data_IF_856071741034
#
_entry.id   IF_856071741034
#
_cell.length_a   1.000
_cell.length_b   1.000
_cell.length_c   1.000
_cell.angle_alpha   90.00
_cell.angle_beta   90.00
_cell.angle_gamma   90.00
#
_symmetry.space_group_name_H-M   'P 1'
#
loop_
_entity.id
_entity.type
_entity.pdbx_description
1 polymer ?
#
# COMPACT_ATOMS: atom_id res chain seq x y z
N UNK A 1 25.25 -14.51 30.47
CA UNK A 1 23.59 -14.35 30.34
C UNK A 1 23.46 -12.47 29.71
N UNK A 2 23.22 -12.74 28.35
CA UNK A 2 22.89 -11.73 27.25
C UNK A 2 21.35 -11.28 27.15
N UNK A 3 21.17 -9.92 28.13
CA UNK A 3 19.76 -9.69 28.00
C UNK A 3 19.43 -9.41 26.81
N UNK A 4 18.58 -10.19 26.16
CA UNK A 4 17.66 -10.33 24.59
C UNK A 4 16.58 -8.88 24.81
N UNK A 5 17.26 -7.76 23.91
CA UNK A 5 16.94 -6.44 24.33
C UNK A 5 15.18 -6.65 23.31
N UNK A 6 14.41 -7.03 23.71
CA UNK A 6 12.64 -7.07 23.47
C UNK A 6 12.99 -5.62 22.62
N UNK A 7 12.96 -5.63 20.87
CA UNK A 7 12.28 -4.06 20.50
C UNK A 7 11.43 -4.65 20.33
N UNK A 8 10.30 -4.07 20.97
CA UNK A 8 8.84 -4.40 20.46
C UNK A 8 8.63 -3.26 19.05
N UNK A 9 8.97 -3.84 18.51
CA UNK A 9 9.21 -3.12 16.71
C UNK A 9 7.50 -3.27 16.48
N UNK A 10 6.37 -2.77 17.25
CA UNK A 10 5.20 -2.46 17.11
C UNK A 10 5.12 -2.02 15.62
N UNK A 11 5.25 -2.61 14.37
CA UNK A 11 5.10 -2.68 12.94
C UNK A 11 3.65 -2.17 13.09
N UNK A 12 2.73 -1.32 12.38
CA UNK A 12 1.71 -0.84 11.70
C UNK A 12 2.25 -1.99 10.42
N UNK A 13 1.99 -3.30 10.35
CA UNK A 13 1.85 -3.72 8.96
C UNK A 13 0.38 -3.12 8.84
N UNK A 14 -0.31 -1.99 7.63
CA UNK A 14 -1.05 -1.94 7.16
C UNK A 14 -2.12 -2.92 7.50
N UNK A 15 -3.04 -2.47 8.76
CA UNK A 15 -4.10 -3.70 8.76
C UNK A 15 -4.50 -3.77 7.37
N UNK A 16 -4.00 -4.92 6.60
CA UNK A 16 -4.50 -5.69 5.88
C UNK A 16 -6.03 -6.30 6.20
N UNK A 17 -6.66 -5.46 6.18
CA UNK A 17 -8.35 -6.16 6.82
C UNK A 17 -9.09 -6.18 5.01
N UNK A 18 -9.06 -7.51 4.67
CA UNK A 18 -9.94 -8.04 3.68
C UNK A 18 -11.05 -7.29 3.98
N UNK A 19 -11.19 -6.38 3.06
CA UNK A 19 -12.70 -5.67 2.88
C UNK A 19 -13.54 -6.42 1.77
N UNK A 20 -14.40 -7.32 2.33
CA UNK A 20 -15.58 -8.02 1.90
C UNK A 20 -15.81 -7.30 1.06
N UNK A 21 -16.32 -7.61 -0.61
CA UNK A 21 -16.51 -6.79 -1.07
C UNK A 21 -17.48 -5.53 -0.84
N UNK A 22 -17.44 -4.54 -0.33
CA UNK A 22 -17.89 -3.26 -1.02
C UNK A 22 -18.93 -3.33 -2.24
N UNK A 23 -20.02 -3.04 -1.95
CA UNK A 23 -20.79 -2.76 -3.27
C UNK A 23 -20.35 -1.74 -3.16
N UNK A 24 -19.86 -1.10 -4.86
CA UNK A 24 -18.63 -0.11 -5.10
C UNK A 24 -20.06 0.41 -5.38
N UNK A 25 -20.51 1.58 -4.46
CA UNK A 25 -21.14 2.96 -5.03
C UNK A 25 -19.95 3.72 -5.80
N UNK A 26 -20.41 3.72 -7.00
CA UNK A 26 -19.73 4.39 -8.15
C UNK A 26 -19.44 5.73 -7.72
N UNK A 27 -18.47 6.37 -6.86
CA UNK A 27 -17.28 7.25 -6.49
C UNK A 27 -17.17 8.27 -7.88
N UNK A 28 -18.30 9.01 -7.65
CA UNK A 28 -18.01 10.10 -8.76
C UNK A 28 -17.04 11.02 -8.77
N UNK A 29 -15.75 10.86 -9.61
CA UNK A 29 -14.74 12.26 -9.44
C UNK A 29 -15.13 13.00 -10.68
N UNK A 30 -15.10 14.31 -10.25
CA UNK A 30 -15.08 15.78 -11.36
C UNK A 30 -13.88 16.08 -11.41
N UNK A 31 -13.56 16.60 -12.24
CA UNK A 31 -12.02 17.58 -12.66
C UNK A 31 -12.30 18.60 -13.34
N UNK A 32 -12.47 19.90 -12.72
CA UNK A 32 -12.38 20.67 -13.25
C UNK A 32 -11.75 20.97 -14.66
N UNK A 33 -12.57 21.82 -15.31
CA UNK A 33 -12.44 21.44 -17.14
C UNK A 33 -11.04 21.68 -17.84
N UNK A 34 -9.68 21.94 -16.70
CA UNK A 34 -8.68 22.84 -17.59
C UNK A 34 -7.25 22.17 -17.42
N UNK A 35 -7.55 21.21 -16.23
CA UNK A 35 -6.52 20.13 -15.50
C UNK A 35 -7.00 18.55 -15.91
N UNK A 36 -6.09 18.03 -17.32
CA UNK A 36 -6.46 16.94 -17.63
C UNK A 36 -4.96 15.93 -16.61
N UNK A 37 -3.77 16.78 -15.88
CA UNK A 37 -3.12 15.93 -15.11
C UNK A 37 -3.52 16.70 -13.16
N UNK A 38 -3.36 15.80 -12.38
CA UNK A 38 -3.54 16.29 -11.06
C UNK A 38 -1.85 15.97 -10.35
N UNK A 39 -1.01 16.96 -10.09
CA UNK A 39 0.20 16.47 -9.80
C UNK A 39 0.64 17.28 -8.35
N UNK A 40 0.94 16.33 -7.13
CA UNK A 40 0.82 16.70 -6.44
C UNK A 40 2.07 16.36 -5.11
N UNK A 41 2.45 17.26 -4.44
CA UNK A 41 3.75 16.29 -3.92
C UNK A 41 3.26 15.19 -2.89
N UNK A 42 4.32 14.19 -3.19
CA UNK A 42 4.19 12.98 -1.92
C UNK A 42 4.96 13.50 -0.98
N UNK A 43 4.41 13.28 0.12
CA UNK A 43 5.24 13.60 1.98
C UNK A 43 5.00 12.58 2.47
N UNK A 44 7.01 12.71 2.96
CA UNK A 44 7.65 11.14 3.16
C UNK A 44 7.58 12.37 4.76
N UNK A 45 6.35 12.11 5.97
CA UNK A 45 7.09 12.29 7.24
C UNK A 45 7.55 11.07 7.76
N UNK A 46 6.83 9.92 7.49
CA UNK A 46 7.54 8.42 7.70
C UNK A 46 8.04 7.84 6.68
N UNK A 47 7.51 6.31 6.75
CA UNK A 47 8.20 5.30 5.69
C UNK A 47 6.87 4.97 4.68
N UNK A 48 5.89 5.34 4.95
CA UNK A 48 4.70 5.45 3.77
C UNK A 48 4.28 6.81 3.08
N UNK A 49 4.08 7.01 1.85
CA UNK A 49 4.14 7.96 1.32
C UNK A 49 2.69 8.84 1.44
N UNK A 50 2.09 9.86 1.98
CA UNK A 50 1.09 10.66 2.06
C UNK A 50 1.13 11.82 1.44
N UNK A 51 -0.31 12.28 1.42
CA UNK A 51 -1.09 13.77 0.69
C UNK A 51 -1.29 14.29 1.49
N UNK A 52 -1.94 15.53 1.03
CA UNK A 52 -2.73 16.54 1.39
C UNK A 52 -3.87 16.51 0.98
N UNK A 53 -5.09 16.45 1.45
CA UNK A 53 -6.49 16.42 1.10
C UNK A 53 -7.26 16.98 1.96
N UNK A 54 -8.12 17.60 0.76
CA UNK A 54 -9.84 18.92 2.19
C UNK A 54 -10.69 17.32 1.58
N UNK A 55 -11.28 17.49 3.24
CA UNK A 55 -12.48 16.83 3.58
C UNK A 55 -13.52 17.42 3.97
N UNK A 56 -14.85 17.21 3.08
CA UNK A 56 -16.20 18.25 3.93
C UNK A 56 -15.69 19.70 3.31
N UNK A 57 -14.88 19.98 2.32
CA UNK A 57 -14.39 21.65 2.70
C UNK A 57 -13.49 21.93 3.68
N UNK A 58 -13.06 21.18 4.35
CA UNK A 58 -12.51 21.44 5.66
C UNK A 58 -10.88 20.51 5.19
N UNK A 59 -9.68 21.15 6.57
CA UNK A 59 -8.13 20.64 5.69
C UNK A 59 -7.14 21.98 5.91
N UNK A 60 -6.26 21.41 5.38
CA UNK A 60 -5.56 20.32 4.85
C UNK A 60 -5.44 19.31 6.01
N UNK A 61 -5.47 18.12 5.75
CA UNK A 61 -5.41 16.68 6.28
C UNK A 61 -4.33 15.89 5.49
N UNK A 62 -3.87 15.33 6.80
CA UNK A 62 -2.57 14.36 6.18
C UNK A 62 -3.13 12.94 5.71
N UNK A 63 -2.90 12.28 4.76
CA UNK A 63 -3.48 10.87 4.19
C UNK A 63 -2.59 10.25 3.90
N UNK A 64 -2.39 8.73 4.41
CA UNK A 64 -1.53 7.94 3.64
C UNK A 64 -1.91 7.79 2.19
N UNK A 65 -1.23 6.96 0.82
CA UNK A 65 -1.32 6.77 0.49
C UNK A 65 -0.99 5.28 0.21
N UNK A 66 -2.47 4.33 0.06
CA UNK A 66 -2.29 2.59 0.62
C UNK A 66 -2.12 1.95 -0.76
N UNK A 67 -2.02 1.63 -1.68
CA UNK A 67 -2.23 0.29 -2.52
C UNK A 67 -2.30 -1.26 -1.62
N UNK A 68 -2.02 -1.17 -0.74
CA UNK A 68 -2.34 -2.75 0.11
C UNK A 68 -4.18 -2.63 0.79
N UNK A 69 -4.55 -1.32 0.46
CA UNK A 69 -5.71 -0.87 1.30
C UNK A 69 -6.79 -1.21 -0.57
N UNK A 70 -7.49 -2.25 0.15
CA UNK A 70 -9.07 -2.39 -0.61
C UNK A 70 -9.61 -0.78 -0.37
N UNK A 71 -10.91 -0.62 -1.11
CA UNK A 71 -11.95 0.34 -1.10
C UNK A 71 -11.25 2.09 -1.17
N UNK A 72 -12.14 2.73 -0.87
CA UNK A 72 -12.42 4.14 -1.24
C UNK A 72 -11.23 5.24 -0.26
N UNK A 73 -11.99 4.96 1.81
CA UNK A 73 -10.88 5.53 1.90
C UNK A 73 -11.06 5.07 3.87
N UNK A 74 -10.00 5.57 5.05
CA UNK A 74 -10.32 5.38 5.79
C UNK A 74 -10.08 6.55 6.60
N UNK A 75 -10.96 7.02 7.36
CA UNK A 75 -10.35 8.51 8.44
C UNK A 75 -10.02 7.32 9.87
N UNK A 76 -9.08 8.87 10.19
CA UNK A 76 -8.59 8.23 11.53
C UNK A 76 -10.34 8.93 12.56
N UNK A 77 -9.96 7.85 13.95
CA UNK A 77 -11.08 8.27 14.90
C UNK A 77 -11.23 9.60 15.05
N UNK A 78 -10.17 10.57 15.35
CA UNK A 78 -10.32 11.81 15.86
C UNK A 78 -10.85 12.76 14.74
N UNK A 79 -10.31 12.28 13.58
CA UNK A 79 -11.05 13.26 12.15
C UNK A 79 -12.60 12.98 12.08
N UNK A 80 -12.68 11.49 12.50
CA UNK A 80 -14.11 11.13 12.64
C UNK A 80 -15.27 12.34 13.58
N UNK A 81 -14.69 12.28 14.47
CA UNK A 81 -15.31 12.81 15.43
C UNK A 81 -15.33 14.65 15.20
N UNK A 82 -14.43 15.07 14.63
CA UNK A 82 -14.01 16.81 14.34
C UNK A 82 -15.09 16.50 12.92
N UNK A 83 -15.22 16.20 12.24
CA UNK A 83 -16.08 16.12 10.85
C UNK A 83 -17.54 15.74 11.49
N UNK A 84 -17.77 15.00 12.27
CA UNK A 84 -19.42 14.59 13.06
C UNK A 84 -19.58 13.72 12.02
N UNK A 85 -18.91 12.84 11.43
CA UNK A 85 -19.59 12.15 10.41
C UNK A 85 -20.47 10.93 11.35
N UNK A 86 -21.66 10.80 10.77
CA UNK A 86 -22.65 9.70 11.50
C UNK A 86 -22.53 8.24 10.31
N UNK A 87 -23.05 6.92 11.29
CA UNK A 87 -22.82 5.61 10.33
C UNK A 87 -24.04 5.86 9.34
N UNK A 88 -23.43 5.11 8.33
CA UNK A 88 -24.66 5.64 7.02
C UNK A 88 -24.99 3.96 6.91
N UNK A 89 -23.99 2.23 7.18
CA UNK A 89 -24.26 1.38 7.12
C UNK A 89 -23.48 0.72 7.79
N UNK A 90 -23.67 -0.62 7.79
CA UNK A 90 -22.11 -1.69 8.40
C UNK A 90 -21.51 -2.42 6.95
N UNK A 91 -20.55 -2.61 7.51
CA UNK A 91 -19.51 -3.72 6.35
C UNK A 91 -19.01 -4.93 7.23
N UNK A 92 -18.97 -5.75 6.72
CA UNK A 92 -17.73 -7.05 7.52
C UNK A 92 -16.07 -6.33 7.21
N UNK A 93 -15.72 -6.45 8.55
CA UNK A 93 -14.11 -6.44 8.04
C UNK A 93 -13.36 -7.52 8.74
N UNK A 94 -12.59 -8.22 7.85
CA UNK A 94 -11.65 -9.42 8.42
C UNK A 94 -10.20 -8.93 8.97
N UNK A 95 -9.27 -9.58 9.39
CA UNK A 95 -8.09 -9.78 9.70
C UNK A 95 -7.62 -10.31 8.09
N UNK A 96 -6.41 -10.17 7.76
CA UNK A 96 -5.45 -10.62 6.89
C UNK A 96 -5.31 -12.59 6.95
N UNK A 97 -5.37 -12.73 7.83
CA UNK A 97 -5.63 -14.28 7.85
C UNK A 97 -7.08 -14.85 7.74
N UNK A 98 -7.84 -14.33 7.41
CA UNK A 98 -9.27 -14.47 7.00
C UNK A 98 -10.21 -15.24 8.01
N UNK A 99 -9.48 -14.93 9.47
CA UNK A 99 -10.01 -15.46 10.64
C UNK A 99 -10.82 -13.62 11.09
N UNK A 100 -11.17 -14.31 12.22
CA UNK A 100 -12.47 -13.13 13.07
C UNK A 100 -12.48 -11.63 12.04
N UNK A 101 -13.85 -11.96 11.60
CA UNK A 101 -14.43 -10.72 11.11
C UNK A 101 -15.14 -10.23 11.85
N UNK A 102 -15.34 -8.67 11.54
CA UNK A 102 -16.33 -8.19 12.49
C UNK A 102 -17.00 -7.00 11.53
N UNK A 103 -18.38 -6.72 12.09
CA UNK A 103 -18.91 -5.68 11.63
C UNK A 103 -18.62 -4.39 12.04
N UNK A 104 -18.35 -4.08 10.90
CA UNK A 104 -17.69 -2.01 11.60
C UNK A 104 -18.72 -1.29 10.84
N UNK A 105 -19.03 -0.04 11.35
CA UNK A 105 -19.79 0.65 11.01
C UNK A 105 -18.97 1.62 9.56
N UNK A 106 -20.03 2.00 8.78
CA UNK A 106 -19.72 2.75 7.28
C UNK A 106 -19.81 4.20 7.59
N UNK A 107 -19.12 4.76 6.95
CA UNK A 107 -19.24 6.40 7.00
C UNK A 107 -19.13 6.87 5.86
N UNK A 108 -19.93 8.28 5.23
CA UNK A 108 -19.78 8.67 3.97
C UNK A 108 -18.79 9.83 4.20
N UNK A 109 -18.19 10.24 3.32
CA UNK A 109 -17.64 11.92 3.18
C UNK A 109 -18.32 12.10 2.16
N UNK A 110 -19.14 13.40 1.96
CA UNK A 110 -19.23 13.73 0.84
C UNK A 110 -18.44 14.50 0.05
N UNK A 111 -17.52 15.13 0.32
CA UNK A 111 -16.75 15.33 -0.61
C UNK A 111 -14.93 14.82 -0.34
N UNK A 112 -14.44 14.75 -0.86
CA UNK A 112 -12.47 14.40 -0.74
C UNK A 112 -12.20 15.12 -1.62
N UNK A 113 -11.06 16.13 -1.39
CA UNK A 113 -10.49 17.02 -2.78
C UNK A 113 -8.74 16.36 -2.48
N UNK A 114 -8.40 16.04 -3.88
CA UNK A 114 -6.62 15.95 -4.27
C UNK A 114 -6.40 16.65 -5.12
N UNK A 115 -5.17 17.83 -5.01
CA UNK A 115 -4.69 18.69 -5.88
C UNK A 115 -5.71 19.08 -6.93
N UNK A 116 -6.74 19.52 -6.96
CA UNK A 116 -8.28 20.13 -7.55
C UNK A 116 -8.97 18.79 -8.53
N UNK A 117 -8.83 17.92 -8.09
CA UNK A 117 -10.21 16.41 -8.28
C UNK A 117 -11.04 16.33 -7.05
N UNK A 118 -11.69 16.00 -7.00
CA UNK A 118 -13.00 16.10 -5.62
C UNK A 118 -13.79 14.71 -6.39
N UNK A 119 -14.05 13.86 -5.61
CA UNK A 119 -14.57 12.68 -5.12
C UNK A 119 -15.40 12.98 -4.12
N UNK A 120 -16.76 12.58 -4.52
CA UNK A 120 -18.12 12.61 -3.97
C UNK A 120 -18.08 11.47 -3.45
N UNK A 121 -19.22 11.23 -2.29
CA UNK A 121 -19.94 9.85 -1.69
C UNK A 121 -18.50 9.14 -1.29
N UNK A 122 -17.60 9.35 -0.94
CA UNK A 122 -16.71 8.46 -0.52
C UNK A 122 -16.83 7.73 0.77
N UNK A 123 -16.94 5.98 0.64
CA UNK A 123 -17.49 5.52 1.51
C UNK A 123 -16.07 5.50 2.44
N UNK A 124 -15.94 4.97 3.59
CA UNK A 124 -15.04 5.21 4.62
C UNK A 124 -15.20 4.54 5.82
N UNK A 125 -14.46 3.77 6.80
CA UNK A 125 -13.98 3.16 7.76
C UNK A 125 -13.37 4.07 8.56
N UNK A 126 -13.45 3.49 9.65
CA UNK A 126 -12.83 4.50 11.04
C UNK A 126 -11.58 3.84 11.34
N UNK A 127 -10.60 4.03 11.06
CA UNK A 127 -8.94 3.46 11.92
C UNK A 127 -8.94 4.67 13.31
N UNK A 128 -7.62 3.79 14.22
CA UNK A 128 -6.81 4.13 14.75
C UNK A 128 -5.14 4.25 14.74
N UNK A 129 -5.07 5.27 14.00
CA UNK A 129 -3.42 5.34 13.05
C UNK A 129 -2.78 6.04 14.00
N UNK A 130 -3.91 6.94 14.93
CA UNK A 130 -2.78 8.02 15.65
C UNK A 130 -1.92 7.10 17.52
N UNK A 131 -2.59 5.54 17.70
CA UNK A 131 -2.09 4.87 18.33
C UNK A 131 -0.78 4.55 19.02
N UNK A 132 -0.06 4.67 18.20
CA UNK A 132 1.62 4.37 18.16
C UNK A 132 2.34 5.17 18.10
N UNK A 133 3.32 5.45 19.30
CA UNK A 133 4.01 6.60 19.77
C UNK A 133 4.97 6.43 18.88
N UNK A 134 5.44 7.94 18.20
CA UNK A 134 7.20 7.83 17.76
C UNK A 134 6.91 8.00 15.88
N UNK A 135 5.40 7.74 15.85
CA UNK A 135 5.07 7.41 14.44
C UNK A 135 3.78 9.41 13.64
N UNK A 136 3.91 9.56 12.88
CA UNK A 136 4.13 10.43 12.41
C UNK A 136 2.53 10.64 12.65
N UNK A 137 1.66 12.02 12.89
CA UNK A 137 0.21 11.76 12.62
C UNK A 137 -0.09 11.77 10.95
N UNK A 138 -1.39 10.52 11.15
CA UNK A 138 -1.90 10.88 10.19
C UNK A 138 -3.80 11.03 10.16
N UNK A 139 -4.47 11.52 9.82
CA UNK A 139 -5.86 11.42 9.43
C UNK A 139 -6.76 10.80 9.19
N UNK A 140 -5.97 10.12 7.99
CA UNK A 140 -6.08 8.72 7.53
C UNK A 140 -5.32 7.83 6.34
N UNK A 141 -6.16 6.89 5.28
CA UNK A 141 -5.81 6.41 4.48
C UNK A 141 -6.38 6.33 3.31
N UNK A 142 -6.06 6.81 1.97
CA UNK A 142 -6.88 6.49 0.65
C UNK A 142 -6.21 5.56 0.46
N UNK A 143 -7.11 4.50 0.15
CA UNK A 143 -7.11 3.43 -0.44
C UNK A 143 -7.13 2.85 -2.00
N UNK A 144 -6.54 2.21 -2.83
CA UNK A 144 -6.29 1.91 -4.14
C UNK A 144 -7.52 2.07 -4.58
N UNK A 145 -8.93 1.40 -4.38
CA UNK A 145 -10.43 1.69 -5.37
C UNK A 145 -10.46 2.95 -5.65
N UNK A 146 -10.26 4.33 -4.51
CA UNK A 146 -10.57 5.43 -4.91
C UNK A 146 -9.93 6.41 -6.43
N UNK A 147 -9.05 5.41 -7.06
CA UNK A 147 -8.44 6.38 -7.82
C UNK A 147 -9.15 5.23 -9.03
N UNK A 148 -9.85 4.22 -9.18
CA UNK A 148 -10.30 3.29 -10.48
C UNK A 148 -10.46 4.17 -11.29
N UNK A 149 -10.71 5.44 -11.19
CA UNK A 149 -11.09 6.76 -12.20
C UNK A 149 -9.88 7.12 -13.25
N UNK A 150 -8.61 6.96 -13.01
CA UNK A 150 -7.65 7.65 -13.16
C UNK A 150 -6.05 6.82 -13.53
N UNK A 151 -5.34 6.95 -14.27
CA UNK A 151 -4.37 6.86 -14.04
C UNK A 151 -3.45 7.38 -12.78
N UNK A 152 -3.21 6.20 -11.75
CA UNK A 152 -2.62 6.65 -10.40
C UNK A 152 -0.61 6.11 -10.95
N UNK A 153 0.01 7.74 -10.70
CA UNK A 153 1.26 7.60 -10.87
C UNK A 153 1.74 8.14 -9.44
N UNK A 154 2.67 6.64 -8.85
CA UNK A 154 3.48 7.30 -7.61
C UNK A 154 4.62 7.21 -8.12
N UNK A 155 5.05 8.30 -8.17
CA UNK A 155 6.45 8.48 -8.74
C UNK A 155 7.38 8.61 -6.98
N UNK A 156 7.88 7.97 -6.76
CA UNK A 156 8.75 7.87 -5.10
C UNK A 156 9.91 8.49 -5.82
N UNK A 157 10.88 8.61 -6.20
CA UNK A 157 11.99 9.52 -6.31
C UNK A 157 11.89 10.24 -6.96
N UNK A 158 10.80 10.95 -7.59
CA UNK A 158 10.76 12.26 -7.85
C UNK A 158 9.42 12.74 -6.96
N UNK A 159 9.14 12.34 -5.69
CA UNK A 159 8.39 12.24 -4.49
C UNK A 159 6.92 13.08 -5.46
N UNK A 160 6.59 12.60 -5.89
CA UNK A 160 5.20 13.25 -6.68
C UNK A 160 4.15 11.96 -7.19
N UNK A 161 2.58 12.44 -6.48
CA UNK A 161 1.58 11.85 -7.05
C UNK A 161 0.86 12.71 -7.86
N UNK A 162 0.52 11.71 -9.22
CA UNK A 162 -0.10 12.19 -10.80
C UNK A 162 -1.71 11.07 -10.71
N UNK A 163 -2.34 11.80 -11.09
CA UNK A 163 -3.80 11.21 -11.93
C UNK A 163 -4.17 12.11 -13.14
N UNK A 164 -4.18 11.48 -14.24
CA UNK A 164 -4.38 11.18 -15.13
C UNK A 164 -5.54 10.45 -15.84
N UNK A 165 -6.01 11.35 -17.00
CA UNK A 165 -7.19 10.02 -17.65
C UNK A 165 -6.03 9.90 -19.13
N UNK A 166 -6.60 8.25 -19.33
CA UNK A 166 -6.40 7.43 -20.43
C UNK A 166 -6.10 5.76 -20.21
N UNK A 167 -5.09 5.57 -20.74
CA UNK A 167 -5.01 4.26 -20.56
C UNK A 167 -3.13 3.80 -20.79
N UNK A 168 -2.58 2.88 -19.92
CA UNK A 168 -1.69 2.15 -20.46
C UNK A 168 -1.54 1.33 -21.49
N UNK A 169 -0.70 1.02 -22.11
CA UNK A 169 -0.39 0.83 -23.88
C UNK A 169 -0.43 -1.28 -23.12
N UNK A 170 -0.69 -1.70 -23.96
CA UNK A 170 -1.00 -3.53 -23.50
C UNK A 170 0.19 -3.63 -22.40
N UNK A 171 0.21 -4.98 -21.55
CA UNK A 171 1.65 -5.68 -21.03
C UNK A 171 2.12 -6.09 -21.91
N UNK A 172 3.46 -5.78 -21.83
CA UNK A 172 4.51 -6.06 -22.31
C UNK A 172 5.58 -7.16 -21.80
N UNK A 173 5.37 -7.61 -20.35
CA UNK A 173 6.13 -8.56 -19.38
C UNK A 173 7.30 -7.99 -19.16
N UNK A 174 7.67 -6.69 -19.14
CA UNK A 174 8.55 -5.86 -19.00
C UNK A 174 8.46 -4.67 -18.23
N UNK A 175 8.45 -3.62 -18.46
CA UNK A 175 7.87 -2.41 -17.56
C UNK A 175 6.56 -2.42 -17.81
N UNK A 176 5.84 -3.03 -18.49
CA UNK A 176 4.21 -2.74 -18.09
C UNK A 176 3.44 -4.17 -18.23
N UNK A 177 3.14 -4.57 -16.81
CA UNK A 177 2.69 -5.86 -16.57
C UNK A 177 1.53 -5.78 -15.75
N UNK A 178 0.66 -6.71 -16.02
CA UNK A 178 -0.81 -7.32 -16.00
C UNK A 178 -0.81 -7.96 -14.60
N UNK A 179 -2.05 -7.33 -13.95
CA UNK A 179 -1.84 -7.58 -12.38
C UNK A 179 -3.01 -7.97 -12.07
N UNK A 180 -3.74 -8.96 -11.13
CA UNK A 180 -4.66 -9.50 -10.38
C UNK A 180 -5.66 -8.54 -9.20
N UNK A 181 -6.61 -8.39 -8.92
CA UNK A 181 -6.90 -8.01 -7.56
C UNK A 181 -7.39 -8.72 -7.09
N UNK A 182 -6.55 -8.67 -5.37
CA UNK A 182 -7.24 -9.56 -4.77
C UNK A 182 -7.92 -8.40 -3.56
N UNK A 183 -9.16 -8.98 -3.07
CA UNK A 183 -9.89 -7.95 -2.61
C UNK A 183 -9.44 -6.66 -2.83
N UNK A 184 -9.84 -6.31 -4.27
CA UNK A 184 -9.29 -4.65 -4.41
C UNK A 184 -7.87 -4.05 -4.24
N UNK A 185 -6.72 -5.19 -4.28
CA UNK A 185 -5.76 -5.05 -4.00
C UNK A 185 -4.56 -5.51 -5.24
N UNK A 186 -3.63 -4.47 -5.81
CA UNK A 186 -3.09 -4.92 -7.08
C UNK A 186 -2.35 -6.02 -6.93
N UNK A 187 -2.47 -7.24 -7.02
CA UNK A 187 -1.66 -8.58 -7.11
C UNK A 187 -0.75 -8.86 -8.66
N UNK A 188 0.50 -8.98 -8.50
CA UNK A 188 1.50 -9.18 -9.32
C UNK A 188 2.69 -10.69 -9.30
N UNK A 189 2.50 -11.59 -10.47
CA UNK A 189 3.33 -12.28 -10.15
C UNK A 189 4.58 -11.66 -10.54
N UNK A 190 6.04 -12.26 -9.63
CA UNK A 190 7.17 -12.32 -9.71
C UNK A 190 7.68 -13.96 -9.38
N UNK A 191 9.33 -13.72 -9.70
CA UNK A 191 9.80 -15.04 -9.92
C UNK A 191 11.17 -14.84 -9.24
N UNK A 192 11.12 -15.62 -8.03
CA UNK A 192 11.99 -15.61 -6.65
C UNK A 192 12.56 -17.03 -6.76
N UNK A 193 13.69 -16.99 -7.26
CA UNK A 193 14.54 -18.03 -6.85
C UNK A 193 14.09 -19.01 -8.41
N UNK A 194 13.55 -18.82 -8.95
CA UNK A 194 12.65 -19.84 -10.49
C UNK A 194 11.52 -20.32 -9.72
N UNK A 195 10.64 -19.83 -8.73
CA UNK A 195 9.18 -19.62 -8.01
C UNK A 195 8.41 -18.52 -9.07
N UNK A 196 7.35 -18.72 -9.24
CA UNK A 196 6.46 -17.85 -9.54
C UNK A 196 5.89 -17.98 -7.72
N UNK A 197 5.85 -16.42 -7.56
CA UNK A 197 5.12 -16.05 -6.43
C UNK A 197 4.14 -15.27 -6.87
N UNK A 198 2.79 -14.57 -6.25
CA UNK A 198 1.67 -13.73 -6.37
C UNK A 198 2.42 -12.51 -5.05
N UNK A 199 2.37 -11.63 -5.26
CA UNK A 199 2.30 -10.91 -4.29
C UNK A 199 1.48 -9.29 -4.47
N UNK A 200 1.35 -8.84 -3.49
CA UNK A 200 0.45 -7.38 -3.39
C UNK A 200 1.16 -6.47 -3.57
N UNK A 201 1.47 -5.18 -4.40
CA UNK A 201 1.99 -3.82 -4.63
C UNK A 201 1.34 -3.08 -3.01
N UNK A 202 1.88 -2.62 -2.37
CA UNK A 202 2.00 -2.54 -0.82
C UNK A 202 2.25 -1.55 -0.36
N UNK A 203 2.15 0.34 -0.52
CA UNK A 203 2.98 1.34 -0.34
C UNK A 203 2.60 1.64 1.42
N UNK A 204 1.62 0.82 1.72
CA UNK A 204 0.89 0.98 3.15
C UNK A 204 1.81 -0.34 3.86
N UNK A 205 2.67 -0.38 3.40
CA UNK A 205 3.95 -1.85 4.13
C UNK A 205 4.72 -0.71 4.03
N UNK A 206 5.13 -0.51 5.70
CA UNK A 206 6.06 0.23 5.80
C UNK A 206 7.56 0.11 6.21
N UNK A 207 7.75 -0.95 6.49
CA UNK A 207 8.59 -1.53 6.78
C UNK A 207 9.15 -2.91 6.04
N UNK A 208 8.70 -2.98 4.97
CA UNK A 208 8.60 -4.52 4.03
C UNK A 208 9.55 -4.42 2.68
N UNK A 209 9.89 -5.16 2.70
CA UNK A 209 11.19 -5.08 1.07
C UNK A 209 10.08 -6.58 0.30
N UNK A 210 10.57 -7.30 0.15
CA UNK A 210 9.85 -8.39 -0.28
C UNK A 210 9.53 -9.28 0.69
N UNK A 211 8.46 -9.40 1.19
CA UNK A 211 7.69 -10.31 2.10
C UNK A 211 7.06 -11.40 1.41
N UNK A 212 7.02 -12.52 1.85
CA UNK A 212 6.71 -13.92 1.27
C UNK A 212 6.04 -14.85 2.57
N UNK A 213 5.33 -16.29 1.99
CA UNK A 213 4.82 -16.57 3.14
C UNK A 213 5.69 -17.65 3.62
N UNK A 214 5.81 -17.27 4.68
CA UNK A 214 6.96 -18.35 5.77
C UNK A 214 6.49 -20.24 4.83
N UNK A 215 5.66 -20.75 4.20
CA UNK A 215 5.28 -21.78 3.67
C UNK A 215 6.56 -21.80 2.25
N UNK A 216 6.96 -20.80 1.86
CA UNK A 216 7.88 -20.91 0.93
C UNK A 216 9.42 -21.33 1.50
N UNK A 217 9.57 -20.93 2.85
CA UNK A 217 11.22 -21.12 3.33
C UNK A 217 11.79 -22.48 2.55
N UNK A 218 10.83 -23.25 2.64
CA UNK A 218 11.77 -24.77 2.51
C UNK A 218 11.76 -25.21 0.65
N UNK A 219 10.76 -23.98 0.18
CA UNK A 219 11.34 -24.27 -1.28
C UNK A 219 12.18 -23.54 -2.28
N UNK A 220 12.84 -22.64 -1.34
CA UNK A 220 13.85 -21.44 -1.44
C UNK A 220 15.27 -21.85 -1.50
N UNK A 221 16.24 -22.25 -2.05
CA UNK A 221 17.55 -21.63 -1.78
C UNK A 221 18.26 -20.31 -1.41
N UNK A 222 18.32 -20.61 0.23
CA UNK A 222 18.49 -19.84 0.99
C UNK A 222 20.07 -19.36 1.38
N UNK A 223 20.74 -18.63 2.00
CA UNK A 223 22.01 -18.02 2.25
C UNK A 223 22.25 -18.84 3.39
N UNK A 224 21.27 -19.17 4.57
CA UNK A 224 21.33 -19.31 6.07
C UNK A 224 20.23 -19.66 6.25
N UNK A 225 19.05 -20.46 7.06
CA UNK A 225 18.02 -20.49 7.54
C UNK A 225 17.70 -19.09 8.02
N UNK A 226 16.47 -19.06 7.80
CA UNK A 226 15.73 -17.53 8.14
C UNK A 226 15.85 -17.25 9.58
N UNK A 227 16.09 -16.27 10.23
CA UNK A 227 16.30 -15.81 11.44
C UNK A 227 15.23 -14.78 11.76
N UNK A 228 14.97 -15.18 13.30
CA UNK A 228 13.80 -14.51 13.65
C UNK A 228 14.15 -12.77 14.01
N UNK A 229 13.58 -11.23 13.46
CA UNK A 229 14.57 -10.25 13.02
C UNK A 229 13.48 -9.47 14.27
N UNK A 230 12.04 -9.90 14.50
CA UNK A 230 10.82 -9.01 15.25
C UNK A 230 9.65 -9.89 15.46
N UNK A 231 8.76 -9.26 15.69
CA UNK A 231 7.60 -9.84 15.77
C UNK A 231 6.31 -8.91 15.48
N UNK A 232 5.37 -8.99 14.63
CA UNK A 232 4.16 -8.76 14.73
C UNK A 232 2.99 -8.84 15.21
N UNK A 233 1.74 -8.18 15.10
CA UNK A 233 0.72 -8.07 15.15
C UNK A 233 -0.21 -7.86 14.65
N UNK A 234 -1.52 -8.96 14.15
CA UNK A 234 -2.51 -7.95 14.30
C UNK A 234 -3.77 -8.21 14.91
N UNK A 235 -5.08 -7.84 14.63
CA UNK A 235 -6.21 -7.64 15.53
C UNK A 235 -6.34 -9.04 16.67
N UNK A 236 -5.93 -10.39 15.76
CA UNK A 236 -6.02 -11.74 15.74
C UNK A 236 -4.54 -12.26 16.44
N UNK A 237 -3.73 -11.81 15.76
CA UNK A 237 -2.52 -13.05 15.94
C UNK A 237 -1.33 -12.03 16.16
N UNK A 238 -0.46 -12.62 16.74
CA UNK A 238 1.28 -12.37 16.90
C UNK A 238 2.12 -13.46 16.11
N UNK A 239 2.83 -13.14 15.13
CA UNK A 239 3.78 -13.35 14.46
C UNK A 239 4.95 -12.73 14.29
N UNK A 240 5.92 -14.08 13.97
CA UNK A 240 7.38 -13.90 13.86
C UNK A 240 7.83 -13.55 12.51
N UNK A 241 8.39 -12.09 12.28
CA UNK A 241 9.19 -11.73 11.53
C UNK A 241 10.63 -12.35 11.37
N UNK A 242 10.47 -12.94 9.64
CA UNK A 242 11.67 -13.89 10.07
C UNK A 242 12.62 -13.28 8.48
N UNK A 243 13.91 -13.24 8.60
CA UNK A 243 14.48 -12.97 7.30
C UNK A 243 15.86 -14.26 6.47
N UNK A 244 15.78 -13.63 5.73
CA UNK A 244 17.11 -14.55 4.95
C UNK A 244 17.43 -13.79 3.83
N UNK A 245 18.47 -14.03 3.41
CA UNK A 245 18.88 -13.88 1.53
C UNK A 245 18.64 -14.96 0.60
N UNK A 246 18.17 -14.69 0.02
CA UNK A 246 18.61 -15.63 -1.21
C UNK A 246 19.58 -16.07 -1.56
N UNK A 247 19.62 -17.41 -2.23
CA UNK A 247 20.78 -17.35 -3.24
C UNK A 247 20.47 -17.41 -4.84
N UNK A 248 20.47 -16.60 -5.31
CA UNK A 248 19.90 -16.23 -7.15
C UNK A 248 19.14 -15.30 -6.73
N UNK A 249 18.53 -15.23 -7.84
CA UNK A 249 17.51 -13.64 -8.36
C UNK A 249 16.68 -13.37 -7.98
N UNK A 250 15.79 -12.45 -7.53
CA UNK A 250 14.41 -12.32 -7.65
C UNK A 250 14.10 -11.18 -8.85
N UNK A 251 13.11 -11.51 -9.37
CA UNK A 251 12.88 -10.81 -11.02
C UNK A 251 11.16 -10.13 -10.38
N UNK A 252 10.93 -9.16 -11.25
CA UNK A 252 9.91 -8.08 -11.10
C UNK A 252 9.18 -7.70 -12.76
N UNK A 253 9.06 -8.29 -13.39
CA UNK A 253 9.32 -7.71 -15.14
C UNK A 253 10.31 -7.63 -15.71
N UNK A 254 10.90 -6.46 -15.91
CA UNK A 254 12.83 -6.38 -16.23
C UNK A 254 13.73 -6.62 -15.57
N UNK A 255 12.88 -5.99 -13.99
CA UNK A 255 14.28 -5.69 -12.65
C UNK A 255 14.32 -7.02 -12.32
N UNK A 256 15.62 -6.97 -11.94
CA UNK A 256 16.54 -8.17 -11.52
C UNK A 256 17.42 -8.19 -9.87
N UNK A 257 17.23 -8.57 -8.80
CA UNK A 257 17.41 -8.29 -7.79
C UNK A 257 18.38 -9.28 -6.90
N UNK A 258 19.70 -9.27 -7.41
CA UNK A 258 20.56 -10.43 -7.07
C UNK A 258 20.50 -10.63 -5.57
N UNK A 259 20.70 -12.19 -4.88
CA UNK A 259 20.53 -12.41 -3.83
C UNK A 259 19.90 -11.42 -2.65
N UNK A 260 18.64 -10.89 -3.09
CA UNK A 260 17.62 -10.20 -2.29
C UNK A 260 17.32 -10.29 -0.60
N UNK A 261 17.23 -9.50 0.38
CA UNK A 261 16.58 -10.07 1.88
C UNK A 261 15.57 -10.00 2.01
N UNK A 262 14.70 -11.37 2.19
CA UNK A 262 13.44 -11.71 2.00
C UNK A 262 13.17 -11.68 3.15
N UNK A 263 11.92 -11.26 3.52
CA UNK A 263 11.02 -11.50 4.86
C UNK A 263 10.19 -12.69 4.65
N UNK A 264 10.16 -13.52 5.56
CA UNK A 264 9.14 -14.57 5.36
C UNK A 264 8.01 -13.68 7.43
N UNK A 265 6.85 -14.46 6.33
CA UNK A 265 5.42 -14.16 7.84
C UNK A 265 4.52 -15.82 7.37
N UNK A 266 4.42 -16.07 8.80
CA UNK A 266 3.70 -17.73 8.82
C UNK A 266 2.17 -17.36 8.27
N UNK A 267 1.67 -16.17 8.80
CA UNK A 267 0.51 -16.00 8.52
C UNK A 267 -0.58 -15.69 6.90
N UNK A 268 0.85 -14.95 6.60
CA UNK A 268 0.77 -14.80 5.01
C UNK A 268 0.44 -15.78 4.02
N UNK A 269 -0.78 -15.75 2.77
CA UNK A 269 -0.47 -16.91 1.81
C UNK A 269 -0.19 -16.05 0.57
N UNK A 270 -0.05 -15.12 0.77
CA UNK A 270 0.39 -14.04 -0.99
C UNK A 270 1.54 -13.41 -0.36
N UNK A 271 2.71 -13.15 -1.25
CA UNK A 271 3.58 -12.41 -1.30
C UNK A 271 3.35 -10.85 -0.95
N UNK A 272 4.58 -10.02 -1.06
CA UNK A 272 4.11 -8.54 -0.69
C UNK A 272 5.35 -7.61 -0.87
N UNK A 273 5.45 -6.58 -1.57
CA UNK A 273 6.28 -5.67 -2.29
C UNK A 273 5.81 -4.46 -1.25
N UNK A 274 6.71 -4.24 -0.23
CA UNK A 274 6.51 -2.87 0.67
C UNK A 274 7.10 -2.09 0.14
N UNK A 275 7.39 -0.97 0.67
CA UNK A 275 7.60 0.48 0.47
C UNK A 275 9.58 0.64 0.62
N UNK A 276 10.16 -0.87 0.98
CA UNK A 276 11.48 -0.12 0.36
C UNK A 276 12.22 -0.78 -0.84
N UNK A 277 11.04 -1.43 -1.49
CA UNK A 277 11.46 -1.74 -2.90
C UNK A 277 10.58 -0.65 -3.88
N UNK A 278 9.29 -0.54 -3.38
CA UNK A 278 8.77 0.79 -4.23
C UNK A 278 9.66 2.22 -4.30
N UNK A 279 10.10 2.57 -3.19
CA UNK A 279 10.89 3.46 -3.40
C UNK A 279 11.66 4.14 -4.36
N UNK A 280 12.34 2.92 -5.07
CA UNK A 280 13.40 2.49 -6.36
C UNK A 280 12.02 3.10 -7.64
N UNK A 281 11.43 3.27 -7.64
CA UNK A 281 10.18 2.92 -8.76
C UNK A 281 9.04 4.57 -8.37
N UNK A 282 9.12 4.73 -10.39
CA UNK A 282 7.75 5.16 -10.26
C UNK A 282 7.04 4.33 -10.72
N UNK A 283 5.71 3.65 -10.23
CA UNK A 283 4.60 2.91 -10.44
C UNK A 283 3.06 4.23 -11.01
N UNK A 284 3.14 3.50 -12.21
CA UNK A 284 1.59 3.99 -12.83
C UNK A 284 0.46 2.89 -12.65
N UNK A 285 -0.84 2.96 -12.18
CA UNK A 285 -1.62 1.79 -11.99
C UNK A 285 -2.26 2.27 -13.13
N UNK A 286 -2.82 1.31 -13.87
CA UNK A 286 -4.58 1.61 -14.61
C UNK A 286 -5.50 0.28 -14.32
N UNK A 287 -5.90 0.74 -13.21
CA UNK A 287 -7.14 -0.36 -12.85
C UNK A 287 -8.06 -0.65 -13.65
N UNK A 288 -8.85 0.25 -14.71
CA UNK A 288 -9.66 -0.45 -15.56
C UNK A 288 -9.06 -1.65 -16.58
N UNK A 289 -7.85 -1.54 -16.78
CA UNK A 289 -7.23 -2.38 -17.74
C UNK A 289 -6.37 -3.10 -16.84
N UNK A 290 -6.37 -3.12 -15.79
CA UNK A 290 -5.22 -4.32 -14.28
C UNK A 290 -3.95 -4.41 -15.26
N UNK A 291 -3.52 -3.03 -15.36
CA UNK A 291 -1.92 -3.00 -16.24
C UNK A 291 -1.54 -2.14 -14.66
N UNK A 292 -0.01 -2.71 -14.69
CA UNK A 292 0.85 -1.56 -13.75
C UNK A 292 2.20 -1.30 -14.75
N UNK A 293 2.56 0.36 -14.73
CA UNK A 293 4.00 0.42 -15.50
C UNK A 293 5.39 0.69 -14.37
N UNK A 294 6.11 -0.01 -14.53
CA UNK A 294 7.40 0.22 -13.04
C UNK A 294 8.30 0.76 -14.31
N UNK A 295 8.87 1.86 -13.62
CA UNK A 295 9.86 2.40 -14.29
C UNK A 295 10.67 2.89 -12.95
N UNK A 296 12.02 2.23 -12.80
CA UNK A 296 13.10 1.82 -11.71
C UNK A 296 13.98 3.65 -12.11
N UNK A 297 13.90 4.58 -11.40
CA UNK A 297 14.85 5.70 -11.94
C UNK A 297 16.18 5.79 -11.18
N UNK A 298 17.44 5.33 -11.70
CA UNK A 298 18.61 5.46 -10.87
C UNK A 298 18.54 6.15 -10.38
N UNK A 299 18.54 6.52 -8.78
CA UNK A 299 19.01 7.35 -8.07
C UNK A 299 20.36 8.63 -9.17
N UNK A 300 20.08 9.42 -9.19
CA UNK A 300 20.23 10.73 -9.96
C UNK A 300 21.72 10.59 -9.02
N UNK A 301 22.84 10.80 -9.68
CA UNK A 301 24.28 10.70 -9.64
C UNK A 301 24.29 12.58 -9.04
N UNK A 302 24.59 12.57 -7.46
CA UNK A 302 24.96 13.83 -7.08
C UNK A 302 25.55 14.56 -8.22
N UNK A 303 25.77 15.92 -8.53
CA UNK A 303 26.36 16.40 -9.40
C UNK A 303 27.83 16.49 -8.16
N UNK A 304 28.89 16.08 -8.22
CA UNK A 304 30.13 16.64 -7.26
C UNK A 304 30.32 18.13 -7.30
N UNK A 305 30.11 19.07 -6.62
CA UNK A 305 30.41 20.84 -6.74
C UNK A 305 31.41 20.37 -7.42
N UNK A 306 32.10 21.01 -8.50
CA UNK A 306 33.08 21.58 -9.23
C UNK A 306 33.86 23.01 -8.25
#
# INVERSE_FOLDING_TARGET
MSRLKVLLCAGLIGLMLPVLAFAQGATRATIPSQKPVVDVPLIFNGPTPSVEVMVNSQGPFLFEIDTGAGGGARVDASLKERLGLKPVGQAMAGDPSGKNTRTMDLFKLDSLSLGGVQFHDVETGVGDYNRMPNMPHLDGVLGFGLFAEYLLTMDYPGKRLRLERGALPQANGAEILSYETDHGIPSIEMEVGGLKVNAHIDSGNMRGGFTLPGSLVEKLSLAAPPRVVGRGRTMSNEFEIKEATLKGNLRWGRYEFNEPSLTFIDIFKIGNIGSKVLREFALTFDQKNHRVRLVRQNAASTPTPG
#
